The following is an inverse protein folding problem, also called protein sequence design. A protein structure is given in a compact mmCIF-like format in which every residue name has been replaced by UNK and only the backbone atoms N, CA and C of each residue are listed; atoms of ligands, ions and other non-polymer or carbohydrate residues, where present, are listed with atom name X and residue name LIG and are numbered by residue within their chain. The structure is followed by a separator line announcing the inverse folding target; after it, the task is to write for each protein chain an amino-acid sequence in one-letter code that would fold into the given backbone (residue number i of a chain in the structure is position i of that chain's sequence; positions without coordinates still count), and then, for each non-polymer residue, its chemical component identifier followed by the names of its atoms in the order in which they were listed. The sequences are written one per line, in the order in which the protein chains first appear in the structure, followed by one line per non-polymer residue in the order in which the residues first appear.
data_IF_385643990070
#
_entry.id   IF_385643990070
#
_cell.length_a   1.000
_cell.length_b   1.000
_cell.length_c   1.000
_cell.angle_alpha   90.00
_cell.angle_beta   90.00
_cell.angle_gamma   90.00
#
_symmetry.space_group_name_H-M   'P 1'
#
loop_
_entity.id
_entity.type
_entity.pdbx_description
1 polymer ?
#
# COMPACT_ATOMS: atom_id res chain seq x y z
N UNK A 1 -11.18 4.13 14.32
CA UNK A 1 -10.31 3.50 15.31
C UNK A 1 -9.75 2.17 14.32
N UNK A 2 -8.27 2.69 13.61
CA UNK A 2 -7.89 1.31 12.53
C UNK A 2 -7.72 1.66 11.42
N UNK A 3 -8.65 2.62 10.50
CA UNK A 3 -8.51 3.22 9.82
C UNK A 3 -7.57 4.37 8.83
N UNK A 4 -6.85 5.43 9.94
CA UNK A 4 -5.76 6.22 9.78
C UNK A 4 -4.67 5.47 9.89
N UNK A 5 -3.69 5.74 9.70
CA UNK A 5 -2.10 5.77 9.57
C UNK A 5 -1.54 5.93 11.16
N UNK A 6 -2.46 6.94 11.85
CA UNK A 6 -1.78 7.17 13.21
C UNK A 6 -3.06 7.09 13.96
N UNK A 7 -4.00 6.25 14.25
CA UNK A 7 -4.79 5.68 14.62
C UNK A 7 -4.14 4.47 15.73
N UNK A 8 -4.81 4.38 17.12
CA UNK A 8 -4.31 3.28 17.99
C UNK A 8 -4.30 2.14 17.46
N UNK A 9 -4.03 1.15 17.39
CA UNK A 9 -4.48 -0.34 17.54
C UNK A 9 -5.66 -0.94 17.89
N UNK A 10 -6.26 -1.63 16.64
CA UNK A 10 -7.56 -2.32 17.44
C UNK A 10 -7.29 -3.58 17.94
N UNK A 11 -7.34 -3.89 19.02
CA UNK A 11 -6.87 -4.82 20.15
C UNK A 11 -8.18 -6.02 19.71
N UNK A 12 -9.40 -5.38 19.35
CA UNK A 12 -10.86 -6.06 18.87
C UNK A 12 -10.82 -7.53 17.45
N UNK A 13 -9.76 -6.73 16.61
CA UNK A 13 -9.39 -7.23 15.49
C UNK A 13 -8.13 -7.94 15.42
N UNK A 14 -8.51 -9.12 14.66
CA UNK A 14 -7.23 -10.33 14.22
C UNK A 14 -6.79 -9.45 13.07
N UNK A 15 -5.17 -9.22 13.39
CA UNK A 15 -4.24 -8.95 12.71
C UNK A 15 -3.85 -9.42 11.74
N UNK A 16 -4.20 -8.96 10.18
CA UNK A 16 -4.22 -9.65 8.74
C UNK A 16 -2.29 -9.53 8.50
N UNK A 17 -1.69 -10.00 7.22
CA UNK A 17 -0.75 -10.41 6.96
C UNK A 17 -1.03 -9.03 5.69
N UNK A 18 -0.37 -8.09 5.90
CA UNK A 18 -0.19 -6.87 5.12
C UNK A 18 0.81 -6.69 4.17
N UNK A 19 2.03 -7.20 4.45
CA UNK A 19 3.07 -6.97 3.75
C UNK A 19 3.68 -8.16 3.84
N UNK A 20 4.32 -9.15 2.68
CA UNK A 20 4.72 -10.71 2.61
C UNK A 20 6.12 -10.31 1.65
N UNK A 21 6.71 -11.24 1.53
CA UNK A 21 8.02 -11.89 0.68
C UNK A 21 7.48 -13.27 0.41
N UNK A 22 8.25 -13.35 -1.15
CA UNK A 22 8.42 -14.58 -1.83
C UNK A 22 9.08 -14.69 -2.92
N UNK A 23 10.37 -15.89 -3.06
CA UNK A 23 10.69 -15.68 -4.13
C UNK A 23 10.09 -16.72 -4.99
N UNK A 24 10.16 -16.45 -6.49
CA UNK A 24 9.26 -16.79 -7.88
C UNK A 24 10.36 -16.99 -8.84
N UNK A 25 10.01 -18.27 -9.37
CA UNK A 25 10.89 -18.73 -10.53
C UNK A 25 9.71 -19.06 -11.66
N UNK A 26 9.99 -17.95 -12.76
CA UNK A 26 9.01 -18.06 -14.01
C UNK A 26 9.79 -18.95 -14.94
N UNK A 27 9.01 -19.45 -16.35
CA UNK A 27 9.01 -20.23 -17.34
C UNK A 27 10.05 -20.11 -17.56
N UNK A 28 10.72 -18.68 -17.84
CA UNK A 28 12.28 -18.51 -18.45
C UNK A 28 13.03 -19.24 -17.53
N UNK A 29 13.22 -19.24 -16.00
CA UNK A 29 13.83 -20.42 -15.27
C UNK A 29 14.55 -19.36 -14.40
N UNK A 30 14.42 -17.53 -14.53
CA UNK A 30 15.05 -16.84 -13.62
C UNK A 30 14.14 -16.85 -12.59
N UNK A 31 14.47 -16.46 -11.27
CA UNK A 31 14.09 -16.62 -9.92
C UNK A 31 14.52 -14.86 -9.95
N UNK A 32 12.76 -14.25 -9.19
CA UNK A 32 12.84 -13.03 -8.70
C UNK A 32 12.50 -13.29 -6.86
N UNK A 33 13.14 -12.13 -6.67
CA UNK A 33 12.24 -11.86 -5.59
C UNK A 33 10.89 -10.72 -5.36
N UNK A 34 9.85 -11.37 -4.75
CA UNK A 34 9.19 -10.73 -4.75
C UNK A 34 8.19 -10.23 -3.27
N UNK A 35 8.18 -8.48 -3.13
CA UNK A 35 7.50 -8.01 -2.19
C UNK A 35 5.72 -7.61 -2.49
N UNK A 36 5.15 -8.33 -1.59
CA UNK A 36 3.88 -7.44 -1.75
C UNK A 36 3.66 -6.71 -0.56
N UNK A 37 2.60 -5.54 -1.00
CA UNK A 37 2.07 -5.13 0.10
C UNK A 37 0.19 -4.83 -0.17
N UNK A 38 -0.73 -5.53 0.67
CA UNK A 38 -2.12 -5.13 0.60
C UNK A 38 -2.37 -3.55 0.63
N UNK A 39 -1.53 -2.53 1.29
CA UNK A 39 -1.98 -1.61 1.55
C UNK A 39 -1.20 -0.74 -0.04
N UNK A 40 -1.42 -0.10 -0.45
CA UNK A 40 -1.07 0.55 -1.92
C UNK A 40 -2.04 1.99 -2.17
N UNK A 41 -3.14 2.16 -1.66
CA UNK A 41 -4.01 3.72 -1.96
C UNK A 41 -2.59 4.92 -1.90
N UNK A 42 -3.03 5.96 -2.87
CA UNK A 42 -2.70 6.77 -2.72
C UNK A 42 -2.41 6.97 -0.79
N UNK A 43 -3.96 7.14 -0.35
CA UNK A 43 -3.83 7.71 0.95
C UNK A 43 -2.91 6.89 2.29
N UNK A 44 -2.64 5.68 1.65
CA UNK A 44 -1.62 4.78 2.61
C UNK A 44 -0.52 5.29 2.69
N UNK A 45 0.09 6.33 1.42
CA UNK A 45 1.31 6.65 1.46
C UNK A 45 1.41 8.02 2.37
N UNK A 46 0.10 8.17 2.82
CA UNK A 46 0.19 9.90 3.54
C UNK A 46 1.27 9.02 4.49
N UNK A 47 1.75 7.93 4.89
CA UNK A 47 2.35 7.28 6.01
C UNK A 47 3.58 7.21 5.52
N UNK A 48 4.54 7.68 6.50
CA UNK A 48 6.14 8.04 6.29
C UNK A 48 6.51 6.06 6.62
N UNK A 49 5.68 5.48 7.38
CA UNK A 49 6.08 3.88 7.81
C UNK A 49 6.47 3.27 6.69
N UNK A 50 4.73 3.48 5.55
CA UNK A 50 4.80 2.62 4.19
C UNK A 50 5.25 3.53 2.96
N UNK A 51 5.78 4.66 2.85
CA UNK A 51 6.40 5.25 2.09
C UNK A 51 8.19 4.32 2.60
N UNK A 52 8.63 4.57 3.69
CA UNK A 52 9.76 3.90 3.86
C UNK A 52 9.96 2.48 3.45
N UNK A 53 9.14 1.51 4.14
CA UNK A 53 8.99 0.40 3.91
C UNK A 53 8.72 -0.47 2.26
N UNK A 54 8.03 0.56 1.19
CA UNK A 54 8.01 0.54 -0.33
C UNK A 54 8.96 0.55 -0.57
N UNK A 55 10.03 1.70 -0.18
CA UNK A 55 11.48 2.14 -0.58
C UNK A 55 12.39 1.08 -0.81
N UNK A 56 12.55 0.72 0.84
CA UNK A 56 13.00 -0.34 1.58
C UNK A 56 12.98 -1.99 0.51
N UNK A 57 12.06 -2.28 0.27
CA UNK A 57 11.60 -3.06 -0.41
C UNK A 57 12.11 -3.19 -2.10
N UNK A 58 12.08 -2.16 -2.55
CA UNK A 58 12.76 -2.04 -3.88
C UNK A 58 14.59 -2.19 -3.75
N UNK A 59 14.96 -1.73 -2.92
CA UNK A 59 16.10 -2.24 -2.88
C UNK A 59 16.66 -3.37 -2.70
N UNK A 60 15.88 -3.85 -1.54
CA UNK A 60 15.57 -5.31 -1.49
C UNK A 60 15.51 -6.53 -2.43
N UNK A 61 14.19 -5.91 -3.54
CA UNK A 61 14.19 -6.44 -4.44
C UNK A 61 15.02 -6.80 -5.52
N UNK A 62 16.05 -5.60 -5.27
CA UNK A 62 17.33 -5.40 -6.37
C UNK A 62 18.56 -5.72 -5.71
N UNK A 63 18.29 -6.83 -4.74
CA UNK A 63 19.90 -7.41 -4.08
C UNK A 63 20.53 -5.93 -3.41
N UNK A 64 20.44 -4.92 -2.94
CA UNK A 64 20.83 -3.85 -2.89
C UNK A 64 20.49 -3.69 -0.62
N UNK A 65 20.84 -4.35 -0.56
CA UNK A 65 20.20 -3.97 1.17
C UNK A 65 21.44 -3.20 1.67
N UNK A 66 22.61 -3.31 1.35
CA UNK A 66 23.53 -2.77 1.41
C UNK A 66 23.47 -0.62 1.25
N UNK A 67 22.58 -0.39 0.49
CA UNK A 67 22.35 0.61 0.34
C UNK A 67 20.79 1.07 1.03
N UNK A 68 20.39 0.51 1.82
CA UNK A 68 19.40 0.42 2.72
C UNK A 68 19.57 1.42 4.01
N UNK A 69 18.81 2.70 3.90
CA UNK A 69 19.60 3.66 5.46
C UNK A 69 17.56 3.70 5.92
N UNK A 70 17.88 3.47 7.28
CA UNK A 70 16.62 3.87 7.81
C UNK A 70 16.57 5.13 8.32
N UNK A 71 17.31 5.95 7.94
CA UNK A 71 17.00 7.10 7.78
C UNK A 71 17.22 8.08 6.97
N UNK A 72 17.16 7.39 5.57
CA UNK A 72 16.32 7.63 4.72
C UNK A 72 15.35 9.01 4.57
N UNK A 73 15.47 10.44 4.17
CA UNK A 73 14.21 10.87 4.32
C UNK A 73 13.25 10.17 3.20
N UNK A 74 11.77 10.18 3.72
CA UNK A 74 10.73 10.23 3.44
C UNK A 74 9.89 10.92 3.47
N UNK A 75 10.47 12.32 3.04
CA UNK A 75 9.48 13.37 3.32
C UNK A 75 8.81 13.32 1.56
N UNK A 76 7.65 13.67 1.82
CA UNK A 76 7.13 13.91 0.23
C UNK A 76 7.58 15.43 -0.34
N UNK A 77 7.81 15.36 -1.46
CA UNK A 77 8.15 16.53 -2.37
C UNK A 77 7.16 16.95 -2.88
N UNK A 78 6.84 18.18 -2.41
CA UNK A 78 5.52 19.16 -2.67
C UNK A 78 4.00 18.55 -2.31
N UNK A 79 2.94 19.22 -2.83
CA UNK A 79 1.66 18.95 -1.99
C UNK A 79 1.80 17.41 -2.31
N UNK A 80 0.84 17.19 -1.42
CA UNK A 80 0.16 15.07 -1.30
C UNK A 80 -1.16 15.36 -0.91
N UNK A 81 -2.05 15.54 -1.18
CA UNK A 81 -3.32 15.89 -1.43
C UNK A 81 -3.89 14.28 -2.07
N UNK A 82 -3.78 12.89 -2.19
CA UNK A 82 -4.56 12.19 -3.48
C UNK A 82 -5.83 12.30 -2.43
N UNK A 83 -7.04 11.89 -3.54
CA UNK A 83 -8.78 12.40 -3.68
C UNK A 83 -8.57 10.59 -2.64
N UNK A 84 -10.23 10.95 -2.53
CA UNK A 84 -10.75 9.41 -2.14
C UNK A 84 -10.79 8.33 -2.85
N UNK A 85 -10.55 6.47 -1.88
CA UNK A 85 -10.17 5.91 -3.00
C UNK A 85 -11.70 5.45 -3.97
N UNK A 86 -11.51 5.18 -5.15
CA UNK A 86 -13.04 4.76 -5.40
C UNK A 86 -13.23 5.69 -6.43
N UNK A 87 -14.38 5.81 -7.58
CA UNK A 87 -14.87 6.63 -8.62
C UNK A 87 -15.62 7.88 -7.52
N UNK A 88 -15.43 8.96 -8.06
CA UNK A 88 -16.28 10.18 -6.77
C UNK A 88 -17.65 10.39 -6.95
N UNK A 89 -18.51 9.02 -6.91
CA UNK A 89 -19.69 9.11 -6.56
C UNK A 89 -20.25 9.70 -6.15
N UNK A 90 -19.77 10.26 -4.89
CA UNK A 90 -20.79 11.51 -4.57
C UNK A 90 -20.63 12.64 -5.27
N UNK A 91 -20.00 13.19 -5.82
CA UNK A 91 -19.90 14.02 -6.91
C UNK A 91 -20.46 13.95 -8.09
N UNK A 92 -20.11 12.84 -8.20
CA UNK A 92 -21.15 12.43 -9.79
C UNK A 92 -22.75 12.23 -9.64
N UNK A 93 -22.95 12.20 -8.24
CA UNK A 93 -24.48 11.82 -7.69
C UNK A 93 -24.49 10.05 -8.12
N UNK A 94 -24.12 9.58 -8.16
CA UNK A 94 -24.01 8.36 -8.60
C UNK A 94 -24.49 7.34 -7.32
N UNK A 95 -25.79 7.40 -7.32
CA UNK A 95 -25.70 6.17 -5.60
C UNK A 95 -26.04 4.28 -6.27
N UNK A 96 -25.46 4.22 -5.27
CA UNK A 96 -24.65 2.46 -5.89
C UNK A 96 -26.44 1.83 -5.35
N UNK A 97 -26.63 1.13 -6.46
CA UNK A 97 -28.26 0.18 -6.61
C UNK A 97 -27.66 -1.55 -6.52
N UNK A 98 -28.72 -1.92 -5.87
CA UNK A 98 -28.04 -3.66 -5.66
C UNK A 98 -29.27 -3.88 -7.37
N UNK A 99 -28.00 -5.27 -7.78
CA UNK A 99 -28.12 -5.77 -9.11
C UNK A 99 -29.87 -5.96 -9.43
N UNK A 100 -30.55 -6.43 -8.42
CA UNK A 100 -31.80 -6.19 -8.73
C UNK A 100 -32.66 -4.69 -9.51
N UNK A 101 -32.07 -3.61 -9.07
CA UNK A 101 -32.70 -2.69 -9.41
C UNK A 101 -32.77 -2.48 -11.29
N UNK A 102 -31.54 -2.76 -12.05
CA UNK A 102 -31.18 -2.96 -13.50
C UNK A 102 -32.03 -4.06 -14.37
N UNK A 103 -32.89 -4.84 -13.58
CA UNK A 103 -33.90 -5.53 -14.39
C UNK A 103 -34.69 -5.22 -15.33
#
# INVERSE_FOLDING_TARGET
MGRKHGDAINPELIPLPVAWVKTWTGNTGHTARVFNLTMGSAQDFKSEGVRRMTVNAVYWCQQMETSINAQSCMDIVGEYNPPDSGFAYKELNIVPQKPGFYR
#
